data_IF_439293775773
#
_entry.id   IF_439293775773
#
_cell.length_a   1.000
_cell.length_b   1.000
_cell.length_c   1.000
_cell.angle_alpha   90.00
_cell.angle_beta   90.00
_cell.angle_gamma   90.00
#
_symmetry.space_group_name_H-M   'P 1'
#
loop_
_entity.id
_entity.type
_entity.pdbx_description
1 polymer ?
#
# COMPACT_ATOMS: atom_id res chain seq x y z
N UNK A 1 -11.03 -9.47 -19.62
CA UNK A 1 -12.28 -9.22 -19.69
C UNK A 1 -13.68 -9.12 -18.65
N UNK A 2 -14.54 -8.44 -18.62
CA UNK A 2 -15.53 -8.42 -17.62
C UNK A 2 -16.09 -9.41 -17.30
N UNK A 3 -16.70 -10.11 -18.65
CA UNK A 3 -16.93 -11.76 -18.75
C UNK A 3 -16.39 -12.71 -18.09
N UNK A 4 -15.04 -12.80 -18.41
CA UNK A 4 -13.82 -13.45 -17.46
C UNK A 4 -13.85 -13.85 -16.54
N UNK A 5 -15.05 -12.82 -15.20
CA UNK A 5 -14.85 -12.69 -14.21
C UNK A 5 -15.03 -13.92 -13.63
N UNK A 6 -14.47 -14.84 -12.57
CA UNK A 6 -15.16 -15.79 -12.09
C UNK A 6 -16.32 -15.33 -11.40
N UNK A 7 -17.11 -16.71 -10.83
CA UNK A 7 -18.42 -16.35 -10.67
C UNK A 7 -18.76 -15.92 -9.14
N UNK A 8 -17.58 -16.47 -8.40
CA UNK A 8 -17.91 -16.11 -7.20
C UNK A 8 -17.23 -14.91 -6.76
N UNK A 9 -17.21 -13.96 -8.22
CA UNK A 9 -16.46 -12.47 -7.24
C UNK A 9 -17.92 -11.41 -8.64
N UNK A 10 -18.70 -12.33 -8.88
CA UNK A 10 -19.72 -11.02 -9.58
C UNK A 10 -20.38 -9.98 -8.80
N UNK A 11 -20.36 -10.26 -7.74
CA UNK A 11 -21.08 -9.02 -6.60
C UNK A 11 -20.19 -8.24 -6.24
N UNK A 12 -19.19 -8.23 -6.98
CA UNK A 12 -17.50 -7.25 -6.35
C UNK A 12 -17.84 -6.14 -7.21
N UNK A 13 -17.23 -4.68 -6.50
CA UNK A 13 -17.29 -3.50 -7.53
C UNK A 13 -15.75 -3.79 -8.20
N UNK A 14 -16.36 -3.42 -9.69
CA UNK A 14 -15.37 -3.16 -10.61
C UNK A 14 -15.19 -1.96 -11.33
N UNK A 15 -13.88 -1.85 -11.64
CA UNK A 15 -13.60 -0.51 -12.96
C UNK A 15 -13.24 -1.39 -14.61
N UNK A 16 -14.10 -1.25 -15.22
CA UNK A 16 -13.66 -2.08 -16.64
C UNK A 16 -12.33 -0.70 -16.81
N UNK A 17 -11.15 -1.17 -17.05
CA UNK A 17 -10.35 -0.31 -17.50
C UNK A 17 -9.61 -0.23 -19.28
N UNK A 18 -9.81 -1.47 -19.57
CA UNK A 18 -10.09 -1.37 -20.84
C UNK A 18 -10.91 -2.16 -21.22
N UNK A 19 -11.16 -3.03 -22.57
CA UNK A 19 -11.89 -4.35 -23.23
C UNK A 19 -11.16 -5.70 -22.50
N UNK A 20 -10.10 -5.50 -21.93
CA UNK A 20 -9.57 -7.12 -21.99
C UNK A 20 -9.16 -7.02 -20.20
N UNK A 21 -9.63 -5.84 -19.75
CA UNK A 21 -8.64 -5.61 -18.52
C UNK A 21 -9.47 -4.98 -17.71
N UNK A 22 -10.63 -5.83 -16.57
CA UNK A 22 -10.82 -5.15 -15.16
C UNK A 22 -10.69 -5.06 -14.08
N UNK A 23 -10.71 -4.20 -13.61
CA UNK A 23 -9.96 -4.60 -12.05
C UNK A 23 -11.06 -4.57 -10.84
N UNK A 24 -10.95 -5.18 -9.59
CA UNK A 24 -11.49 -5.51 -8.62
C UNK A 24 -11.34 -5.01 -7.52
N UNK A 25 -12.04 -3.95 -6.38
CA UNK A 25 -11.85 -3.56 -5.22
C UNK A 25 -12.07 -4.81 -4.39
N UNK A 26 -10.69 -4.64 -3.91
CA UNK A 26 -10.35 -5.26 -2.88
C UNK A 26 -11.69 -5.04 -1.65
N UNK A 27 -11.69 -6.24 -0.56
CA UNK A 27 -12.61 -5.74 0.52
C UNK A 27 -11.89 -5.49 1.87
N UNK A 28 -12.18 -4.91 2.59
CA UNK A 28 -11.54 -4.59 4.54
C UNK A 28 -11.10 -5.88 5.00
N UNK A 29 -11.45 -7.62 4.66
CA UNK A 29 -11.43 -8.55 5.23
C UNK A 29 -9.72 -9.05 4.25
N UNK A 30 -9.86 -8.53 2.89
CA UNK A 30 -8.73 -9.13 1.70
C UNK A 30 -7.45 -8.00 2.59
N UNK A 31 -7.69 -7.06 2.54
CA UNK A 31 -6.66 -5.85 2.90
C UNK A 31 -6.32 -6.16 4.13
N UNK A 32 -7.24 -6.88 5.41
CA UNK A 32 -6.38 -7.44 6.60
C UNK A 32 -5.43 -8.14 6.65
N UNK A 33 -5.80 -9.53 5.40
CA UNK A 33 -5.03 -10.72 5.27
C UNK A 33 -3.65 -9.92 4.33
N UNK A 34 -3.60 -9.25 3.48
CA UNK A 34 -2.32 -8.37 3.07
C UNK A 34 -1.70 -7.92 4.21
N UNK A 35 -2.18 -7.15 4.68
CA UNK A 35 -1.18 -6.30 5.99
C UNK A 35 -0.78 -7.48 6.86
N UNK A 36 -1.32 -8.46 7.49
CA UNK A 36 -0.69 -9.33 8.34
C UNK A 36 0.19 -10.34 7.47
N UNK A 37 -0.20 -10.32 5.98
CA UNK A 37 0.98 -11.35 5.03
C UNK A 37 2.36 -10.16 4.85
N UNK A 38 1.97 -9.08 4.78
CA UNK A 38 3.25 -8.03 4.37
C UNK A 38 4.09 -7.60 5.52
N UNK A 39 3.43 -7.12 6.99
CA UNK A 39 3.90 -7.32 8.42
C UNK A 39 4.71 -8.82 8.71
N UNK A 40 4.57 -9.70 8.39
CA UNK A 40 5.04 -11.16 8.46
C UNK A 40 6.60 -11.00 7.28
N UNK A 41 6.57 -10.55 6.50
CA UNK A 41 7.88 -10.56 5.39
C UNK A 41 8.54 -9.32 5.77
N UNK A 42 8.16 -8.15 6.15
CA UNK A 42 9.21 -7.13 6.67
C UNK A 42 9.19 -7.49 7.94
N UNK A 43 8.64 -8.14 8.78
CA UNK A 43 9.69 -8.89 10.21
C UNK A 43 10.86 -10.03 10.12
N UNK A 44 10.86 -10.43 8.16
CA UNK A 44 11.65 -11.76 8.03
C UNK A 44 13.17 -10.99 6.97
N UNK A 45 13.11 -9.38 7.20
CA UNK A 45 14.37 -8.29 6.79
C UNK A 45 15.14 -8.31 8.02
N UNK A 46 16.41 -8.53 7.86
CA UNK A 46 17.70 -8.52 8.30
C UNK A 46 18.36 -6.77 7.98
N UNK A 47 18.16 -6.51 7.07
CA UNK A 47 18.53 -5.02 7.11
C UNK A 47 17.29 -3.94 7.22
N UNK A 48 18.05 -2.69 7.57
CA UNK A 48 16.62 -1.15 7.35
C UNK A 48 15.92 -1.11 6.61
N UNK A 49 14.76 -0.87 6.48
CA UNK A 49 13.34 -1.12 6.24
C UNK A 49 12.63 0.43 6.65
N UNK A 50 11.85 1.33 5.99
CA UNK A 50 11.13 2.08 6.09
C UNK A 50 9.77 1.71 5.06
N UNK A 51 8.97 1.70 5.89
CA UNK A 51 7.66 1.29 5.40
C UNK A 51 6.63 2.10 5.32
N UNK A 52 6.32 3.01 4.38
CA UNK A 52 5.01 4.13 4.59
C UNK A 52 3.59 3.60 4.17
N UNK A 53 2.74 4.44 4.89
CA UNK A 53 1.30 3.87 4.54
C UNK A 53 0.95 4.97 4.06
N UNK A 54 0.19 5.66 2.71
CA UNK A 54 -0.32 6.83 2.45
C UNK A 54 -1.84 6.77 2.83
N UNK A 55 -2.16 7.86 3.80
CA UNK A 55 -3.32 7.92 4.70
C UNK A 55 -4.29 8.14 3.71
N UNK A 56 -4.15 9.19 2.42
CA UNK A 56 -5.14 9.34 1.58
C UNK A 56 -5.32 8.45 0.64
N UNK A 57 -5.07 7.33 0.62
CA UNK A 57 -5.23 6.05 -0.22
C UNK A 57 -3.93 6.26 -1.04
N UNK A 58 -4.35 4.13 -1.87
CA UNK A 58 -3.24 3.37 -2.31
C UNK A 58 -2.73 3.18 -3.83
N UNK A 59 -4.12 4.04 -4.43
CA UNK A 59 -3.76 4.16 -5.81
C UNK A 59 -4.63 5.67 -6.14
N UNK A 60 -4.54 6.00 -7.75
CA UNK A 60 -5.22 6.85 -8.37
C UNK A 60 -6.92 6.72 -8.18
N UNK A 61 -7.46 5.37 -8.34
CA UNK A 61 -8.95 5.27 -8.36
C UNK A 61 -9.23 5.75 -6.57
N UNK A 62 -8.27 5.20 -5.84
CA UNK A 62 -8.40 5.22 -4.34
C UNK A 62 -8.25 6.31 -3.61
N UNK A 63 -9.01 7.78 -4.01
CA UNK A 63 -8.99 8.85 -3.40
C UNK A 63 -9.93 9.44 -3.41
N UNK A 64 -10.59 10.36 -2.75
CA UNK A 64 -11.69 10.98 -2.45
C UNK A 64 -12.69 11.11 -3.43
N UNK A 65 -13.82 10.52 -4.02
CA UNK A 65 -14.81 10.83 -4.98
C UNK A 65 -14.24 9.90 -6.34
N UNK A 66 -13.41 8.88 -6.14
CA UNK A 66 -13.09 7.88 -7.22
C UNK A 66 -13.51 6.75 -7.04
N UNK A 67 -13.84 5.97 -7.73
CA UNK A 67 -14.68 4.69 -8.15
C UNK A 67 -13.96 3.55 -6.91
N UNK A 68 -12.69 3.65 -6.81
CA UNK A 68 -12.63 2.48 -5.74
C UNK A 68 -12.37 3.53 -4.20
N UNK A 69 -12.63 4.40 -3.82
CA UNK A 69 -12.33 5.20 -2.18
C UNK A 69 -13.05 4.37 -1.63
N UNK A 70 -11.97 3.98 -0.75
CA UNK A 70 -12.66 3.01 0.86
C UNK A 70 -11.92 3.39 1.86
N UNK A 71 -11.57 4.28 2.81
CA UNK A 71 -11.19 4.32 4.18
C UNK A 71 -11.30 3.10 4.75
N UNK A 72 -12.18 2.15 4.42
CA UNK A 72 -12.63 1.61 5.76
C UNK A 72 -11.11 0.14 5.09
N UNK A 73 -11.29 -0.03 3.77
CA UNK A 73 -10.50 -1.00 3.84
C UNK A 73 -9.12 -0.78 3.68
N UNK A 74 -8.60 0.80 3.61
CA UNK A 74 -7.41 1.53 3.54
C UNK A 74 -6.54 1.23 5.34
N UNK A 75 -8.01 1.62 6.20
CA UNK A 75 -7.78 1.46 7.44
C UNK A 75 -7.07 0.35 7.85
N UNK A 76 -7.99 -0.99 7.33
CA UNK A 76 -8.08 -2.04 7.86
C UNK A 76 -6.61 -2.95 7.38
N UNK A 77 -6.13 -2.74 6.08
CA UNK A 77 -4.76 -2.98 5.52
C UNK A 77 -3.71 -2.00 6.75
N UNK A 78 -4.02 -0.61 6.56
CA UNK A 78 -2.63 -0.16 7.80
C UNK A 78 -2.75 -0.62 9.07
N UNK A 79 -3.84 -0.90 9.57
CA UNK A 79 -3.67 -1.25 11.28
C UNK A 79 -3.37 -2.77 11.43
N UNK A 80 -3.22 -3.68 10.02
CA UNK A 80 -3.30 -5.31 10.23
C UNK A 80 -1.53 -5.19 9.68
N UNK A 81 -1.02 -3.95 8.77
CA UNK A 81 0.53 -4.16 8.85
C UNK A 81 0.92 -3.34 10.23
N UNK A 82 0.19 -2.40 11.29
CA UNK A 82 0.93 -1.44 12.04
C UNK A 82 1.46 -2.87 13.25
N UNK A 83 0.02 -3.75 13.43
CA UNK A 83 -0.12 -4.20 14.67
C UNK A 83 0.93 -5.71 14.15
N UNK A 84 1.69 -6.35 13.13
CA UNK A 84 1.62 -7.39 12.38
C UNK A 84 3.44 -6.85 12.77
N UNK A 85 3.84 -5.95 12.49
CA UNK A 85 5.24 -5.41 12.43
C UNK A 85 5.74 -4.96 13.75
N UNK A 86 7.00 -6.00 14.19
CA UNK A 86 7.87 -5.53 15.14
C UNK A 86 8.60 -4.08 15.03
N UNK A 87 8.21 -3.33 15.45
CA UNK A 87 8.96 -1.98 15.24
C UNK A 87 10.36 -2.28 15.94
N UNK A 88 11.65 -1.46 15.26
CA UNK A 88 12.92 -1.44 15.44
C UNK A 88 13.76 -0.18 15.31
N UNK A 89 14.94 0.04 15.81
CA UNK A 89 15.78 1.04 15.00
C UNK A 89 15.54 0.93 13.21
N UNK A 90 16.09 -0.57 12.77
CA UNK A 90 16.26 -0.69 11.69
C UNK A 90 14.80 -1.19 10.36
N UNK A 91 13.97 -1.24 11.27
CA UNK A 91 12.34 -1.29 10.35
C UNK A 91 11.07 -0.35 11.16
N UNK A 92 10.86 0.54 10.60
CA UNK A 92 10.35 1.39 10.86
C UNK A 92 8.93 1.42 9.91
N UNK A 93 7.25 1.62 10.17
CA UNK A 93 6.51 1.81 9.83
C UNK A 93 5.76 3.24 9.74
N UNK A 94 5.83 4.25 8.96
CA UNK A 94 5.67 5.68 9.12
C UNK A 94 4.33 5.50 8.52
N UNK A 95 3.40 6.64 8.61
CA UNK A 95 2.53 7.24 7.97
C UNK A 95 2.79 8.48 7.51
N UNK A 96 1.62 8.94 6.30
CA UNK A 96 1.69 9.96 5.79
C UNK A 96 0.35 10.31 5.28
N UNK A 97 -0.10 11.52 5.62
CA UNK A 97 -1.19 11.79 5.85
C UNK A 97 -1.23 12.96 4.19
N UNK A 98 -1.23 11.68 3.21
CA UNK A 98 -1.54 12.08 1.24
C UNK A 98 -1.56 10.68 0.77
N UNK A 99 -2.29 11.10 -0.48
CA UNK A 99 -2.28 9.82 -1.05
C UNK A 99 -1.18 9.76 -1.93
N UNK A 100 -1.01 8.22 -1.99
CA UNK A 100 0.44 7.61 -2.93
C UNK A 100 1.04 8.55 -4.08
N UNK A 101 -0.03 8.78 -4.73
CA UNK A 101 0.49 9.66 -5.87
C UNK A 101 0.65 11.44 -5.66
N UNK A 102 0.65 11.68 -4.49
CA UNK A 102 0.82 13.28 -4.30
C UNK A 102 2.37 13.12 -3.61
N UNK A 103 2.85 14.94 -4.11
CA UNK A 103 3.73 15.84 -3.76
C UNK A 103 4.43 15.02 -2.35
N UNK A 104 3.50 14.92 -1.58
CA UNK A 104 4.21 15.07 -0.09
C UNK A 104 4.51 13.46 0.24
N UNK A 105 3.78 12.15 -0.32
CA UNK A 105 4.26 11.24 0.14
C UNK A 105 5.26 10.53 -0.83
N UNK A 106 5.43 11.31 -2.08
CA UNK A 106 6.87 11.19 -3.07
C UNK A 106 7.86 11.81 -2.23
N UNK A 107 8.12 12.62 -1.53
CA UNK A 107 8.77 13.77 -0.81
C UNK A 107 9.41 12.75 0.54
N UNK A 108 8.34 11.68 0.61
CA UNK A 108 8.50 11.61 1.97
C UNK A 108 9.42 10.00 1.77
N UNK A 109 9.05 9.29 0.67
CA UNK A 109 9.28 8.15 0.17
C UNK A 109 11.15 8.22 -0.12
N UNK A 110 11.54 9.63 -1.00
CA UNK A 110 12.97 9.90 -1.05
C UNK A 110 13.12 10.04 0.28
N UNK A 111 12.80 10.60 1.49
CA UNK A 111 13.49 10.81 2.35
C UNK A 111 13.81 9.63 3.07
N UNK A 112 13.22 8.73 3.11
CA UNK A 112 12.59 7.47 4.04
C UNK A 112 14.09 6.52 3.09
N UNK A 113 14.36 6.58 1.80
CA UNK A 113 15.24 6.01 0.98
C UNK A 113 16.66 6.74 1.07
N UNK A 114 16.93 7.56 1.43
CA UNK A 114 18.17 8.56 1.60
C UNK A 114 18.49 8.28 3.26
N UNK A 115 17.70 8.14 4.28
CA UNK A 115 17.67 7.89 5.07
C UNK A 115 18.35 6.05 5.58
N UNK A 116 18.12 5.64 4.82
CA UNK A 116 18.59 3.93 5.21
C UNK A 116 19.14 3.37 4.00
N UNK A 117 19.66 4.51 2.86
CA UNK A 117 20.10 3.70 1.79
C UNK A 117 21.87 3.74 1.94
N UNK A 118 22.63 3.43 1.52
CA UNK A 118 24.19 3.70 1.25
C UNK A 118 24.44 4.73 1.10
N UNK A 119 25.45 6.00 1.65
CA UNK A 119 26.10 7.20 1.01
C UNK A 119 26.71 6.44 -0.16
N UNK A 120 26.27 7.20 -1.33
CA UNK A 120 26.81 7.15 -2.79
C UNK A 120 28.27 7.35 -2.55
N UNK A 121 29.38 6.98 -1.91
CA UNK A 121 30.09 7.27 -2.47
C UNK A 121 30.95 8.07 -3.66
N UNK A 122 30.65 9.44 -3.92
CA UNK A 122 31.31 9.60 -5.54
C UNK A 122 32.42 9.30 -5.58
N UNK A 123 32.69 8.43 -6.52
CA UNK A 123 33.95 7.96 -7.30
C UNK A 123 34.85 9.50 -7.53
N UNK A 124 35.51 9.31 -6.83
CA UNK A 124 37.18 10.51 -7.60
C UNK A 124 37.61 10.62 -9.07
#
# INVERSE_FOLDING_TARGET
>A
PRDSVPEKFKSRKFVVHNPNVTLMRTTRDENRQFGEWIGARLNSMNGPVRFLLPEGGVSMLDAPGQPFHDPEADNALFEAIQKTVRQTSLRVVQRVRSNINDAPFIDAVITAFHAIGPKLQRRA
#
